data_IF_293578441719
#
_entry.id   IF_293578441719
#
_cell.length_a   1.000
_cell.length_b   1.000
_cell.length_c   1.000
_cell.angle_alpha   90.00
_cell.angle_beta   90.00
_cell.angle_gamma   90.00
#
_symmetry.space_group_name_H-M   'P 1'
#
loop_
_entity.id
_entity.type
_entity.pdbx_description
1 polymer ?
#
# COMPACT_ATOMS: atom_id res chain seq x y z
N UNK A 1 -2.34 -31.97 -2.94
CA UNK A 1 -1.49 -31.08 -2.49
C UNK A 1 0.01 -32.05 -1.86
N UNK A 2 -0.78 -32.82 -1.10
CA UNK A 2 -0.12 -34.24 -0.12
C UNK A 2 1.36 -34.40 -0.98
N UNK A 3 1.72 -34.47 -2.10
CA UNK A 3 2.54 -35.46 -3.20
C UNK A 3 3.38 -34.41 -4.03
N UNK A 4 3.26 -33.09 -3.54
CA UNK A 4 4.08 -32.32 -4.68
C UNK A 4 5.11 -31.35 -3.82
N UNK A 5 6.56 -31.41 -4.07
CA UNK A 5 7.61 -30.55 -3.39
C UNK A 5 7.42 -29.02 -3.87
N UNK A 6 7.68 -28.66 -3.03
CA UNK A 6 7.79 -26.79 -2.83
C UNK A 6 8.24 -26.56 -4.35
N UNK A 7 9.78 -26.91 -5.04
CA UNK A 7 10.36 -26.51 -5.70
C UNK A 7 9.32 -26.72 -7.09
N UNK A 8 8.61 -28.30 -7.14
CA UNK A 8 8.01 -28.54 -8.38
C UNK A 8 6.14 -27.59 -8.63
N UNK A 9 5.52 -27.11 -7.36
CA UNK A 9 4.61 -26.79 -6.65
C UNK A 9 5.25 -24.66 -7.93
N UNK A 10 5.98 -24.55 -7.35
CA UNK A 10 6.99 -23.36 -7.64
C UNK A 10 7.16 -22.94 -9.04
N UNK A 11 7.65 -23.75 -9.61
CA UNK A 11 8.28 -24.01 -10.74
C UNK A 11 7.65 -24.50 -11.94
N UNK A 12 6.74 -25.27 -11.48
CA UNK A 12 5.95 -26.28 -12.57
C UNK A 12 4.30 -25.69 -12.38
N UNK A 13 3.79 -24.77 -12.86
CA UNK A 13 2.20 -24.03 -13.33
C UNK A 13 1.82 -24.15 -12.02
N UNK A 14 1.54 -23.89 -10.60
CA UNK A 14 0.77 -23.52 -9.59
C UNK A 14 0.86 -22.39 -9.57
N UNK A 15 1.78 -21.23 -9.19
CA UNK A 15 1.86 -20.39 -9.29
C UNK A 15 2.11 -19.27 -10.55
N UNK A 16 2.92 -19.47 -11.51
CA UNK A 16 3.24 -19.19 -13.12
C UNK A 16 1.96 -18.77 -13.64
N UNK A 17 0.87 -19.85 -13.75
CA UNK A 17 -0.05 -19.78 -14.70
C UNK A 17 -1.08 -18.76 -13.60
N UNK A 18 -0.73 -17.91 -12.76
CA UNK A 18 -1.49 -16.99 -12.03
C UNK A 18 -2.40 -15.95 -12.92
N UNK A 19 -1.72 -15.46 -13.93
CA UNK A 19 -2.38 -14.57 -14.63
C UNK A 19 -3.10 -15.22 -15.56
N UNK A 20 -3.46 -16.42 -15.92
CA UNK A 20 -4.34 -16.69 -16.83
C UNK A 20 -5.92 -17.07 -15.73
N UNK A 21 -5.77 -16.90 -14.40
CA UNK A 21 -6.45 -17.18 -13.65
C UNK A 21 -7.44 -15.57 -13.72
N UNK A 22 -7.24 -14.66 -14.50
CA UNK A 22 -8.03 -13.67 -14.69
C UNK A 22 -8.99 -13.74 -15.99
N UNK A 23 -8.91 -14.65 -16.74
CA UNK A 23 -9.78 -15.33 -17.64
C UNK A 23 -11.16 -15.88 -16.91
N UNK A 24 -11.09 -16.71 -15.81
CA UNK A 24 -11.77 -17.57 -15.26
C UNK A 24 -12.21 -17.06 -13.76
N UNK A 25 -13.80 -17.03 -14.02
CA UNK A 25 -14.41 -16.57 -12.86
C UNK A 25 -14.46 -17.50 -12.02
N UNK A 26 -13.93 -17.75 -10.39
CA UNK A 26 -13.89 -18.50 -9.75
C UNK A 26 -15.14 -18.89 -9.13
N UNK A 27 -15.94 -19.65 -8.86
CA UNK A 27 -17.63 -20.03 -7.99
C UNK A 27 -17.74 -20.14 -6.32
N UNK A 28 -16.32 -18.89 -6.48
CA UNK A 28 -16.35 -18.82 -4.74
C UNK A 28 -16.19 -17.28 -4.63
N UNK A 29 -15.93 -16.75 -3.01
CA UNK A 29 -15.66 -15.21 -2.97
C UNK A 29 -14.20 -15.45 -2.56
N UNK A 30 -13.07 -14.24 -2.96
CA UNK A 30 -12.27 -13.76 -2.90
C UNK A 30 -11.62 -14.07 -1.18
N UNK A 31 -10.53 -15.10 -1.19
CA UNK A 31 -9.88 -15.34 -0.08
C UNK A 31 -9.43 -14.64 0.89
N UNK A 32 -8.71 -13.46 0.47
CA UNK A 32 -7.36 -12.93 0.76
C UNK A 32 -7.97 -11.57 1.35
N UNK A 33 -9.15 -11.59 1.53
CA UNK A 33 -9.41 -9.54 1.86
C UNK A 33 -9.70 -9.06 0.83
N UNK A 34 -9.91 -9.67 -0.59
CA UNK A 34 -10.20 -8.92 -1.78
C UNK A 34 -11.58 -7.70 -1.63
N UNK A 35 -12.58 -8.41 -1.03
CA UNK A 35 -13.84 -7.45 -1.02
C UNK A 35 -13.59 -6.08 -0.23
N UNK A 36 -13.28 -6.71 0.95
CA UNK A 36 -13.30 -5.59 1.97
C UNK A 36 -11.76 -4.66 1.80
N UNK A 37 -11.28 -4.96 1.20
CA UNK A 37 -9.96 -3.59 0.48
C UNK A 37 -10.29 -3.05 -0.84
N UNK A 38 -10.93 -3.49 -1.91
CA UNK A 38 -11.19 -3.32 -2.97
C UNK A 38 -12.70 -2.31 -2.63
N UNK A 39 -13.73 -3.01 -1.43
CA UNK A 39 -14.89 -1.52 -1.12
C UNK A 39 -14.14 -0.79 -0.88
N UNK A 40 -13.34 -0.82 -0.14
CA UNK A 40 -12.51 0.64 0.77
C UNK A 40 -12.13 1.13 -0.09
N UNK A 41 -11.01 0.75 -1.02
CA UNK A 41 -10.78 1.79 -2.09
C UNK A 41 -11.59 2.54 -2.83
N UNK A 42 -12.47 1.23 -3.52
CA UNK A 42 -13.16 2.09 -4.54
C UNK A 42 -14.77 2.47 -4.81
N UNK A 43 -15.14 2.20 -3.30
CA UNK A 43 -16.77 2.27 -2.96
C UNK A 43 -17.17 0.86 -2.78
N UNK A 44 -18.64 1.00 -2.46
CA UNK A 44 -19.80 -0.39 -2.66
C UNK A 44 -19.96 -0.51 -3.52
N UNK A 45 -20.71 0.55 -4.73
CA UNK A 45 -21.30 0.10 -6.22
C UNK A 45 -20.50 -0.27 -7.08
N UNK A 46 -19.35 0.10 -6.91
CA UNK A 46 -18.11 -0.19 -7.94
C UNK A 46 -17.40 -1.61 -7.62
N UNK A 47 -17.43 -1.54 -6.57
CA UNK A 47 -16.63 -2.66 -5.89
C UNK A 47 -17.44 -4.31 -6.42
N UNK A 48 -18.98 -4.26 -5.80
CA UNK A 48 -20.20 -4.88 -6.02
C UNK A 48 -20.37 -5.19 -8.06
N UNK A 49 -20.61 -4.16 -8.48
CA UNK A 49 -20.50 -4.13 -9.93
C UNK A 49 -19.06 -5.13 -10.38
N UNK A 50 -17.92 -4.84 -9.88
CA UNK A 50 -17.00 -5.78 -10.53
C UNK A 50 -16.77 -7.41 -10.04
N UNK A 51 -17.21 -7.18 -8.48
CA UNK A 51 -17.40 -8.74 -7.78
C UNK A 51 -18.41 -9.56 -8.07
N UNK A 52 -19.66 -9.19 -8.71
CA UNK A 52 -20.49 -9.96 -9.38
C UNK A 52 -20.21 -10.26 -10.34
N UNK A 53 -19.69 -9.39 -11.27
CA UNK A 53 -19.82 -9.60 -12.94
C UNK A 53 -18.48 -10.21 -13.64
N UNK A 54 -17.31 -9.72 -12.62
CA UNK A 54 -15.82 -10.39 -13.44
C UNK A 54 -15.10 -9.76 -13.95
N UNK A 55 -15.73 -8.71 -14.20
CA UNK A 55 -15.11 -7.96 -15.64
C UNK A 55 -14.08 -7.22 -15.28
N UNK A 56 -12.92 -6.94 -16.23
CA UNK A 56 -12.19 -7.03 -16.26
C UNK A 56 -11.61 -4.95 -16.27
N UNK A 57 -10.95 -4.42 -16.01
CA UNK A 57 -10.89 -2.84 -16.10
C UNK A 57 -9.52 -2.27 -16.03
N UNK A 58 -9.40 -1.32 -17.00
CA UNK A 58 -8.15 -0.45 -17.78
C UNK A 58 -7.49 -0.55 -16.28
N UNK A 59 -5.71 0.50 -16.52
CA UNK A 59 -5.17 1.18 -15.59
C UNK A 59 -5.37 2.45 -15.37
N UNK A 60 -6.48 2.47 -16.50
CA UNK A 60 -6.76 4.07 -16.23
C UNK A 60 -8.21 4.75 -15.72
N UNK A 61 -9.06 3.30 -15.38
CA UNK A 61 -10.24 3.17 -14.31
C UNK A 61 -9.22 3.24 -13.29
N UNK A 62 -8.64 2.03 -12.41
CA UNK A 62 -7.88 1.94 -11.67
C UNK A 62 -7.48 3.23 -11.25
N UNK A 63 -7.41 3.67 -11.48
CA UNK A 63 -6.56 5.23 -11.58
C UNK A 63 -7.79 6.59 -11.19
N UNK A 64 -8.65 6.37 -11.69
CA UNK A 64 -9.75 6.84 -11.43
C UNK A 64 -10.33 6.95 -10.29
N UNK A 65 -10.22 5.19 -10.13
CA UNK A 65 -11.41 4.96 -8.79
C UNK A 65 -10.52 5.69 -7.65
N UNK A 66 -8.95 5.84 -7.45
CA UNK A 66 -8.14 5.83 -6.70
C UNK A 66 -7.58 3.98 -5.70
N UNK A 67 -7.70 3.26 -6.82
CA UNK A 67 -7.29 1.74 -7.02
C UNK A 67 -5.35 2.42 -6.67
N UNK A 68 -5.27 3.08 -7.79
CA UNK A 68 -3.72 3.11 -7.70
C UNK A 68 -3.20 4.52 -7.57
N UNK A 69 -2.09 5.15 -7.12
CA UNK A 69 -1.69 6.36 -6.99
C UNK A 69 -1.30 6.98 -8.31
N UNK A 70 -0.33 6.01 -9.47
CA UNK A 70 0.21 6.93 -10.59
C UNK A 70 0.38 5.05 -11.89
N UNK A 71 -0.05 5.70 -12.34
CA UNK A 71 0.29 5.02 -14.28
C UNK A 71 1.49 5.23 -15.04
N UNK A 72 2.39 4.46 -14.92
CA UNK A 72 3.56 4.28 -15.99
C UNK A 72 3.69 3.37 -17.51
N UNK A 73 4.85 3.99 -18.38
CA UNK A 73 4.54 2.96 -19.30
C UNK A 73 5.21 1.70 -19.05
N UNK A 74 5.39 0.55 -19.39
CA UNK A 74 5.99 -0.53 -18.70
C UNK A 74 7.37 -0.95 -18.57
N UNK A 75 8.08 0.06 -19.47
CA UNK A 75 9.31 0.20 -19.84
C UNK A 75 10.33 1.03 -18.38
N UNK A 76 9.06 1.90 -17.82
CA UNK A 76 9.62 2.75 -17.26
C UNK A 76 9.22 2.60 -15.26
N UNK A 77 8.34 1.57 -15.22
CA UNK A 77 7.26 1.03 -14.70
C UNK A 77 8.50 1.28 -13.06
N UNK A 78 9.60 -0.16 -13.34
CA UNK A 78 10.27 -0.27 -12.02
C UNK A 78 10.94 0.64 -11.86
N UNK A 79 11.64 1.74 -13.26
CA UNK A 79 12.38 2.81 -12.56
C UNK A 79 11.80 4.14 -11.69
N UNK A 80 10.40 4.23 -11.82
CA UNK A 80 9.43 5.01 -11.18
C UNK A 80 8.91 4.47 -9.83
N UNK A 81 9.25 3.30 -9.72
CA UNK A 81 8.97 2.74 -8.29
C UNK A 81 9.93 2.75 -7.46
N UNK A 82 11.12 2.49 -7.80
CA UNK A 82 12.62 2.86 -7.42
C UNK A 82 12.45 4.13 -6.97
N UNK A 83 12.10 5.29 -7.98
CA UNK A 83 12.41 6.56 -7.20
C UNK A 83 11.85 7.43 -5.97
N UNK A 84 10.46 6.95 -6.36
CA UNK A 84 9.17 6.94 -5.06
C UNK A 84 9.63 6.05 -3.78
N UNK A 85 10.38 5.43 -3.61
CA UNK A 85 10.99 4.42 -2.53
C UNK A 85 12.08 5.05 -2.36
N UNK A 86 12.85 5.97 -3.20
CA UNK A 86 14.02 6.66 -2.53
C UNK A 86 13.75 7.89 -2.41
N UNK A 87 12.88 8.43 -2.78
CA UNK A 87 12.08 9.54 -1.82
C UNK A 87 11.42 9.31 -0.35
N UNK A 88 10.63 8.22 -0.33
CA UNK A 88 10.14 7.59 1.05
C UNK A 88 11.56 7.50 2.21
N UNK A 89 12.41 6.85 1.40
CA UNK A 89 13.80 6.57 2.22
C UNK A 89 14.82 7.33 2.58
N UNK A 90 14.59 8.75 2.21
CA UNK A 90 14.76 9.86 2.22
C UNK A 90 14.51 10.55 3.63
N UNK A 91 13.17 10.48 4.29
CA UNK A 91 13.01 10.48 5.81
C UNK A 91 13.26 9.77 6.88
N UNK A 92 12.98 10.05 7.66
CA UNK A 92 12.83 9.52 8.76
C UNK A 92 12.61 7.92 8.74
N UNK A 93 12.77 7.26 8.66
CA UNK A 93 12.11 5.78 9.41
C UNK A 93 11.11 5.77 10.37
N UNK A 94 11.56 5.97 11.16
CA UNK A 94 10.00 6.14 12.44
C UNK A 94 8.84 7.19 11.79
N UNK A 95 9.01 8.59 11.32
CA UNK A 95 8.19 9.08 10.66
C UNK A 95 7.52 8.73 9.51
N UNK A 96 7.75 7.80 8.70
CA UNK A 96 7.43 7.44 7.42
C UNK A 96 6.93 6.18 8.53
N UNK A 97 7.24 5.18 8.73
CA UNK A 97 6.53 4.45 9.97
C UNK A 97 4.97 4.76 10.60
N UNK A 98 5.05 5.65 11.58
CA UNK A 98 4.17 6.76 12.16
C UNK A 98 2.76 6.69 11.11
N UNK A 99 3.37 7.67 10.27
CA UNK A 99 2.40 8.55 9.19
C UNK A 99 1.95 7.00 8.38
N UNK A 100 2.41 5.86 7.98
CA UNK A 100 1.67 4.50 7.49
C UNK A 100 0.84 4.16 8.57
N UNK A 101 0.98 4.04 10.17
CA UNK A 101 0.17 3.63 10.80
C UNK A 101 -0.74 4.34 11.04
N UNK A 102 -0.73 5.58 10.92
CA UNK A 102 -1.99 6.73 11.21
C UNK A 102 -2.88 6.74 10.41
N UNK A 103 -2.34 6.46 8.75
CA UNK A 103 -3.27 6.30 7.86
C UNK A 103 -3.95 4.98 7.96
N UNK A 104 -3.25 3.94 8.57
CA UNK A 104 -4.28 2.34 7.73
C UNK A 104 -4.89 2.40 9.20
N UNK A 105 -5.21 3.06 10.39
CA UNK A 105 -5.86 3.00 11.57
C UNK A 105 -7.22 3.66 11.64
N UNK A 106 -6.91 5.36 10.44
CA UNK A 106 -8.06 5.88 10.34
C UNK A 106 -9.49 4.96 9.28
N UNK A 107 -8.83 4.24 8.66
CA UNK A 107 -9.78 3.28 8.44
C UNK A 107 -10.31 2.10 9.08
N UNK A 108 -10.15 1.87 10.60
CA UNK A 108 -10.61 1.09 11.73
C UNK A 108 -11.18 1.94 12.62
N UNK A 109 -11.67 3.22 12.38
CA UNK A 109 -11.49 4.01 13.51
C UNK A 109 -12.56 4.99 12.63
N UNK A 110 -13.54 5.78 13.98
CA UNK A 110 -13.98 6.75 13.80
C UNK A 110 -13.30 7.96 13.65
N UNK A 111 -13.71 9.07 13.03
CA UNK A 111 -13.06 10.13 12.63
C UNK A 111 -12.26 10.75 14.21
N UNK A 112 -13.10 10.70 15.29
CA UNK A 112 -12.77 10.97 16.90
C UNK A 112 -11.54 10.50 17.29
N UNK A 113 -12.05 9.34 17.15
CA UNK A 113 -10.77 8.31 17.21
C UNK A 113 -9.42 8.60 16.85
N UNK A 114 -9.96 8.34 15.36
CA UNK A 114 -8.15 8.79 14.35
C UNK A 114 -7.95 9.34 15.20
N UNK A 115 -8.28 11.06 14.99
CA UNK A 115 -7.24 11.92 15.51
C UNK A 115 -6.85 12.51 16.96
N UNK A 116 -7.46 11.59 17.66
CA UNK A 116 -6.77 10.98 19.11
C UNK A 116 -5.80 10.14 18.95
N UNK A 117 -5.55 8.58 17.75
CA UNK A 117 -4.72 7.93 17.62
C UNK A 117 -3.69 9.30 17.24
N UNK A 118 -3.99 9.70 15.60
CA UNK A 118 -2.95 10.66 15.50
C UNK A 118 -2.04 11.15 16.06
N UNK A 119 -2.93 12.21 17.50
CA UNK A 119 -2.02 13.05 18.06
C UNK A 119 -0.94 12.22 19.37
N UNK A 120 -1.25 10.91 19.78
CA UNK A 120 -0.55 10.29 20.37
C UNK A 120 0.58 10.39 19.58
N UNK A 121 0.19 9.22 17.98
CA UNK A 121 1.39 9.02 17.50
C UNK A 121 2.52 10.06 17.33
N UNK A 122 2.38 11.30 16.74
CA UNK A 122 2.27 12.59 16.50
C UNK A 122 3.48 13.00 18.12
N UNK A 123 2.87 12.94 19.52
CA UNK A 123 3.65 13.41 20.09
C UNK A 123 5.04 12.48 20.65
N UNK A 124 4.70 11.12 20.47
CA UNK A 124 5.71 9.94 20.42
C UNK A 124 6.63 10.22 19.76
N UNK A 125 6.76 11.15 18.56
CA UNK A 125 7.45 11.50 17.73
C UNK A 125 8.56 12.62 18.09
N UNK A 126 8.23 13.26 18.92
CA UNK A 126 8.80 14.67 19.45
C UNK A 126 9.50 14.00 20.55
N UNK A 127 9.84 12.50 20.78
CA UNK A 127 11.00 11.74 22.10
C UNK A 127 11.97 11.18 21.03
N UNK A 128 12.10 11.47 19.43
CA UNK A 128 12.97 10.76 18.26
C UNK A 128 14.26 11.92 18.48
N UNK A 129 15.32 11.82 18.16
CA UNK A 129 16.29 11.89 17.78
C UNK A 129 16.24 12.66 15.96
N UNK A 130 15.43 11.48 15.10
CA UNK A 130 15.08 12.22 14.09
C UNK A 130 14.35 13.75 13.78
N UNK A 131 13.61 13.79 14.70
CA UNK A 131 12.55 14.79 15.45
C UNK A 131 13.40 16.13 15.34
N UNK A 132 14.69 15.95 16.17
CA UNK A 132 15.04 17.12 16.87
C UNK A 132 16.02 17.43 15.53
N UNK A 133 16.74 16.56 15.35
CA UNK A 133 17.23 16.39 13.58
C UNK A 133 16.87 17.41 12.56
N UNK A 134 15.57 16.86 12.28
CA UNK A 134 14.72 17.36 11.06
C UNK A 134 14.30 18.77 11.20
N UNK A 135 14.27 19.01 12.46
CA UNK A 135 14.07 20.30 12.73
C UNK A 135 14.99 21.92 12.87
N UNK A 136 16.25 21.03 13.26
CA UNK A 136 17.50 21.73 13.05
C UNK A 136 17.52 21.70 11.61
N UNK A 137 17.84 20.36 11.30
CA UNK A 137 17.91 20.83 9.26
C UNK A 137 17.74 21.77 8.77
N UNK A 138 15.84 21.73 9.12
CA UNK A 138 14.92 22.80 8.31
C UNK A 138 15.18 24.19 8.84
N UNK A 139 15.49 24.94 10.24
CA UNK A 139 15.94 26.21 10.53
C UNK A 139 17.01 26.31 10.06
N UNK A 140 17.93 25.50 9.76
CA UNK A 140 19.46 25.79 9.30
C UNK A 140 19.37 25.93 7.57
N UNK A 141 18.59 25.28 6.91
CA UNK A 141 18.39 25.50 5.58
C UNK A 141 19.13 23.72 4.75
N UNK A 142 19.14 23.04 5.62
CA UNK A 142 20.74 21.97 5.45
C UNK A 142 19.48 20.39 4.81
N UNK A 143 20.05 19.48 4.54
CA UNK A 143 19.65 18.35 4.45
C UNK A 143 19.76 17.48 5.66
N UNK A 144 18.78 16.74 6.37
CA UNK A 144 18.53 15.96 7.20
C UNK A 144 19.55 15.17 7.08
N UNK A 145 19.94 14.36 7.94
CA UNK A 145 20.83 12.82 8.65
C UNK A 145 19.66 12.08 9.26
N UNK A 146 18.81 11.35 8.92
CA UNK A 146 18.12 10.34 9.81
C UNK A 146 18.76 9.09 10.27
N UNK A 147 18.73 9.18 11.63
CA UNK A 147 19.81 7.56 11.88
C UNK A 147 18.49 6.99 12.77
N UNK A 148 17.00 7.33 12.19
CA UNK A 148 15.85 5.98 12.90
C UNK A 148 15.89 5.65 14.29
N UNK A 149 16.19 6.94 15.10
CA UNK A 149 16.31 6.65 16.74
C UNK A 149 15.80 8.13 16.83
#
# INVERSE_FOLDING_TARGET
MRDRSFGDVYYKEFITNWSDITLISKPIIAAVNGFARLTAAIGKAKAMELILTGRNFSAADALNWGMVANIFKPENLVEEAIKAAQEIAAFSPIAVKAAKEVVNESFNTNLEQGLRYERRVFHGLFGTQDQKEGMSAFLEKRKPSFTGK
#
